data_IF_412546795851
#
_entry.id   IF_412546795851
#
_cell.length_a   1.000
_cell.length_b   1.000
_cell.length_c   1.000
_cell.angle_alpha   90.00
_cell.angle_beta   90.00
_cell.angle_gamma   90.00
#
_symmetry.space_group_name_H-M   'P 1'
#
loop_
_entity.id
_entity.type
_entity.pdbx_description
1 polymer ?
#
# COMPACT_ATOMS: atom_id res chain seq x y z
N UNK A 1 17.39 3.84 1.82
CA UNK A 1 16.32 4.17 1.64
C UNK A 1 15.82 4.72 2.82
N UNK A 2 15.31 6.05 2.85
CA UNK A 2 14.08 6.12 3.87
C UNK A 2 13.03 6.56 3.71
N UNK A 3 11.88 5.76 3.82
CA UNK A 3 10.39 5.81 3.12
C UNK A 3 9.47 5.73 4.26
N UNK A 4 8.77 6.64 3.89
CA UNK A 4 7.39 6.86 4.62
C UNK A 4 6.73 6.01 4.33
N UNK A 5 5.22 5.66 4.46
CA UNK A 5 4.09 4.96 4.24
C UNK A 5 3.17 5.91 4.51
N UNK A 6 2.24 6.19 4.18
CA UNK A 6 1.50 6.93 4.94
C UNK A 6 -0.34 6.24 4.68
N UNK A 7 -1.73 6.06 5.46
CA UNK A 7 -2.20 5.04 5.31
C UNK A 7 -3.09 4.86 6.50
N UNK A 8 -3.46 3.66 6.62
CA UNK A 8 -4.60 3.16 7.64
C UNK A 8 -4.03 1.80 8.15
N UNK A 9 -3.77 1.48 9.23
CA UNK A 9 -2.96 0.12 9.50
C UNK A 9 -4.77 -0.46 10.90
N UNK A 10 -4.96 -1.27 10.26
CA UNK A 10 -6.58 -1.48 11.08
C UNK A 10 -6.54 -2.76 11.84
N UNK A 11 -7.36 -3.36 13.05
CA UNK A 11 -7.86 -4.57 13.64
C UNK A 11 -7.67 -5.36 12.39
N UNK A 12 -7.13 -6.51 12.66
CA UNK A 12 -7.75 -7.48 11.57
C UNK A 12 -7.81 -8.96 12.78
N UNK A 13 -9.60 -8.77 12.15
CA UNK A 13 -10.00 -10.41 12.96
C UNK A 13 -9.82 -11.13 11.49
N UNK A 14 -8.98 -12.36 11.71
CA UNK A 14 -9.15 -13.73 10.33
C UNK A 14 -10.03 -14.66 11.26
N UNK A 15 -11.00 -15.51 10.59
CA UNK A 15 -11.31 -16.61 11.17
C UNK A 15 -10.49 -18.00 11.10
N UNK A 16 -10.23 -18.91 12.44
CA UNK A 16 -9.47 -19.69 12.56
C UNK A 16 -10.38 -20.87 12.23
N UNK A 17 -11.10 -21.01 12.83
CA UNK A 17 -11.62 -22.25 13.32
C UNK A 17 -13.59 -21.72 13.72
N UNK A 18 -14.35 -22.40 13.84
CA UNK A 18 -15.68 -22.08 13.81
C UNK A 18 -15.76 -21.13 15.34
N UNK A 19 -16.60 -19.67 15.04
CA UNK A 19 -16.35 -18.55 15.95
C UNK A 19 -15.20 -18.54 16.58
N UNK A 20 -13.89 -18.29 16.35
CA UNK A 20 -12.62 -18.63 17.03
C UNK A 20 -11.79 -17.49 15.93
N UNK A 21 -11.49 -16.47 16.23
CA UNK A 21 -10.72 -15.59 15.77
C UNK A 21 -9.55 -15.02 15.94
N UNK A 22 -8.50 -14.75 14.57
CA UNK A 22 -7.02 -14.71 15.20
C UNK A 22 -7.17 -13.17 15.18
N UNK A 23 -6.28 -12.14 16.06
CA UNK A 23 -6.56 -10.68 16.43
C UNK A 23 -5.28 -11.05 15.50
N UNK A 24 -4.87 -9.54 14.54
CA UNK A 24 -3.78 -9.29 14.03
C UNK A 24 -3.59 -7.64 13.55
N UNK A 25 -2.79 -7.03 12.68
CA UNK A 25 -2.72 -5.69 12.38
C UNK A 25 -2.20 -5.99 11.13
N UNK A 26 -3.41 -5.62 10.14
CA UNK A 26 -2.88 -5.14 8.94
C UNK A 26 -3.09 -4.06 8.04
N UNK A 27 -3.23 -3.80 7.10
CA UNK A 27 -3.65 -2.35 6.05
C UNK A 27 -2.59 -2.45 4.77
N UNK A 28 -2.59 -2.45 3.52
CA UNK A 28 -1.73 -2.34 2.55
C UNK A 28 -0.98 -1.01 2.47
N UNK A 29 -0.43 -0.20 3.24
CA UNK A 29 0.31 0.45 3.25
C UNK A 29 1.02 0.30 4.82
N UNK A 30 0.52 -0.07 5.48
CA UNK A 30 1.35 -0.84 6.80
C UNK A 30 2.31 -2.18 6.56
N UNK A 31 1.52 -2.96 5.48
CA UNK A 31 2.14 -4.25 5.30
C UNK A 31 3.30 -3.77 4.26
N UNK A 32 2.78 -2.93 3.04
CA UNK A 32 4.27 -2.13 2.28
C UNK A 32 5.17 -2.08 3.36
N UNK A 33 5.29 -0.81 4.34
CA UNK A 33 5.82 -0.36 5.48
C UNK A 33 6.93 -1.76 6.27
N UNK A 34 6.01 -2.50 6.25
CA UNK A 34 6.46 -3.45 7.58
C UNK A 34 7.67 -4.84 6.35
N UNK A 35 7.35 -5.05 4.88
CA UNK A 35 8.15 -5.67 3.96
C UNK A 35 9.58 -4.37 3.73
N UNK A 36 9.32 -3.62 3.40
CA UNK A 36 10.53 -2.29 3.49
C UNK A 36 10.84 -2.59 4.69
N UNK A 37 10.81 -2.75 5.84
CA UNK A 37 11.90 -2.51 6.75
C UNK A 37 11.97 -3.77 7.02
N UNK A 38 11.28 -5.33 6.51
CA UNK A 38 12.67 -6.60 6.55
C UNK A 38 13.25 -6.40 5.42
N UNK A 39 12.98 -6.01 4.50
CA UNK A 39 14.42 -5.83 3.36
C UNK A 39 15.38 -4.85 3.60
N UNK A 40 15.05 -4.15 4.33
CA UNK A 40 16.34 -3.32 5.75
C UNK A 40 16.25 -1.73 5.11
N UNK A 41 14.73 -1.56 4.32
CA UNK A 41 15.06 0.21 4.34
C UNK A 41 14.75 0.53 5.78
N UNK A 42 14.91 1.67 6.17
CA UNK A 42 14.49 2.73 7.21
C UNK A 42 12.91 2.88 7.04
N UNK A 43 12.47 2.42 7.30
CA UNK A 43 10.45 2.71 7.11
C UNK A 43 10.06 3.06 8.22
N UNK A 44 9.14 4.13 7.72
CA UNK A 44 8.26 4.57 8.75
C UNK A 44 7.15 4.48 8.28
N UNK A 45 6.21 5.03 9.23
CA UNK A 45 4.68 5.15 9.41
C UNK A 45 4.25 6.21 9.74
N UNK A 46 3.21 7.24 8.97
CA UNK A 46 2.08 7.85 9.76
C UNK A 46 0.86 7.44 9.17
N UNK A 47 0.14 7.97 10.17
CA UNK A 47 -1.19 7.46 10.50
C UNK A 47 -1.73 8.09 11.29
N UNK A 48 -2.99 8.29 12.21
CA UNK A 48 -3.61 8.33 13.18
C UNK A 48 -4.20 6.86 13.70
N UNK A 49 -3.95 7.23 15.16
CA UNK A 49 -4.42 6.26 15.93
C UNK A 49 -5.11 6.42 17.10
N UNK A 50 -5.88 5.90 17.83
CA UNK A 50 -6.75 5.84 19.03
C UNK A 50 -5.72 6.22 20.29
N UNK A 51 -6.20 6.33 21.64
CA UNK A 51 -5.42 6.20 22.34
C UNK A 51 -5.55 4.83 23.84
N UNK A 52 -6.57 3.76 23.35
CA UNK A 52 -7.03 2.87 23.04
C UNK A 52 -5.63 1.22 23.65
N UNK A 53 -6.38 0.51 24.21
CA UNK A 53 -5.18 -0.60 24.44
C UNK A 53 -4.69 -1.12 22.95
N UNK A 54 -6.00 -2.06 22.00
CA UNK A 54 -5.40 -2.15 20.76
C UNK A 54 -4.63 -0.90 19.91
N UNK A 55 -4.80 0.47 20.09
CA UNK A 55 -4.14 1.22 19.54
C UNK A 55 -2.68 1.21 20.10
N UNK A 56 -2.22 0.71 21.11
CA UNK A 56 -0.82 0.61 21.89
C UNK A 56 -0.40 -0.66 21.05
N UNK A 57 -1.53 -1.45 21.23
CA UNK A 57 -1.07 -3.11 20.82
C UNK A 57 -0.55 -2.86 19.22
N UNK A 58 -1.01 -2.19 18.80
CA UNK A 58 -0.76 -1.58 16.76
C UNK A 58 0.91 -0.75 16.78
N UNK A 59 1.01 -0.16 17.93
CA UNK A 59 2.17 0.69 17.41
C UNK A 59 3.49 -0.15 18.12
N UNK A 60 3.02 -1.12 19.06
CA UNK A 60 3.94 -1.94 19.36
C UNK A 60 4.19 -3.18 18.53
N UNK A 61 3.34 -3.79 17.21
CA UNK A 61 3.67 -4.57 16.33
C UNK A 61 4.53 -3.98 15.12
N UNK A 62 4.26 -2.44 15.10
CA UNK A 62 4.93 -2.12 13.86
C UNK A 62 6.13 -1.72 14.31
N UNK A 63 6.63 -1.26 15.73
CA UNK A 63 7.78 -1.17 16.24
C UNK A 63 8.86 -2.64 16.48
N UNK A 64 8.03 -3.69 16.77
CA UNK A 64 8.52 -5.02 16.62
C UNK A 64 9.18 -5.46 15.17
N UNK A 65 8.52 -4.77 13.98
CA UNK A 65 8.63 -5.13 12.72
C UNK A 65 9.28 -4.06 12.06
N UNK A 66 10.74 -3.04 13.74
CA UNK A 66 11.22 -2.03 12.87
C UNK A 66 10.70 -0.80 12.09
N UNK A 67 9.35 -0.64 12.29
CA UNK A 67 8.59 0.32 11.29
C UNK A 67 8.70 1.49 12.45
N UNK A 68 9.15 2.79 11.64
CA UNK A 68 8.97 3.56 13.01
C UNK A 68 7.99 4.12 13.26
N UNK A 69 7.27 4.48 13.99
CA UNK A 69 5.84 4.71 14.60
C UNK A 69 5.95 6.46 15.11
N UNK A 70 6.92 7.40 15.36
CA UNK A 70 6.90 8.39 16.37
C UNK A 70 6.26 9.48 15.32
N UNK A 71 5.84 9.60 13.58
CA UNK A 71 4.88 10.31 13.16
C UNK A 71 3.49 9.69 13.18
N UNK A 72 2.97 8.66 13.83
CA UNK A 72 1.79 8.39 13.82
C UNK A 72 0.84 9.23 14.85
N UNK A 73 -0.14 10.02 14.64
CA UNK A 73 -0.60 11.22 15.42
C UNK A 73 -1.59 10.53 16.22
N UNK A 74 -1.58 10.93 17.56
CA UNK A 74 -2.85 10.64 18.27
C UNK A 74 -4.22 11.38 17.94
N UNK A 75 -5.58 10.85 18.39
CA UNK A 75 -6.60 11.00 18.44
C UNK A 75 -7.33 10.30 19.51
N UNK A 76 -7.88 10.93 20.54
CA UNK A 76 -8.27 10.25 21.96
C UNK A 76 -10.04 10.09 21.72
N UNK A 77 -10.41 10.24 20.62
CA UNK A 77 -11.78 10.29 20.44
C UNK A 77 -11.86 9.53 19.39
N UNK A 78 -11.10 8.92 18.94
CA UNK A 78 -11.63 7.92 17.98
C UNK A 78 -10.70 6.27 18.00
N UNK A 79 -10.52 5.42 17.76
CA UNK A 79 -10.25 4.20 17.72
C UNK A 79 -9.60 3.49 16.73
N UNK A 80 -9.06 2.43 16.08
CA UNK A 80 -8.27 1.74 15.06
C UNK A 80 -9.87 1.64 14.26
N UNK A 81 -9.48 1.60 12.75
CA UNK A 81 -10.61 0.68 12.06
C UNK A 81 -10.02 -1.10 11.95
N UNK A 82 -11.88 -1.82 12.34
CA UNK A 82 -11.39 -2.77 12.62
C UNK A 82 -11.88 -3.43 10.90
N UNK A 83 -11.65 -5.01 10.42
CA UNK A 83 -12.41 -5.73 9.41
C UNK A 83 -12.00 -7.19 9.77
N UNK A 84 -13.37 -7.88 9.82
CA UNK A 84 -13.14 -9.28 9.68
C UNK A 84 -13.34 -9.75 8.42
N UNK A 85 -12.36 -11.49 7.96
CA UNK A 85 -12.39 -12.38 7.17
C UNK A 85 -13.12 -13.26 7.63
N UNK A 86 -14.03 -13.30 6.49
CA UNK A 86 -14.78 -14.57 7.67
C UNK A 86 -14.80 -15.86 6.13
N UNK A 87 -14.88 -16.72 5.91
CA UNK A 87 -13.92 -18.24 5.18
C UNK A 87 -15.76 -18.44 4.38
N UNK A 88 -16.35 -18.43 3.03
CA UNK A 88 -17.64 -19.13 2.98
C UNK A 88 -17.18 -20.79 2.85
N UNK A 89 -18.31 -21.26 2.72
CA UNK A 89 -18.00 -22.72 2.50
C UNK A 89 -17.18 -23.20 1.18
N UNK A 90 -16.84 -22.44 0.03
CA UNK A 90 -16.11 -22.94 -0.84
C UNK A 90 -14.53 -22.11 -0.95
N UNK A 91 -14.62 -21.68 0.18
CA UNK A 91 -12.82 -21.27 0.53
C UNK A 91 -12.73 -19.44 -0.08
N UNK A 92 -13.58 -18.93 -0.15
CA UNK A 92 -13.77 -17.01 -0.80
C UNK A 92 -14.00 -16.83 0.45
N UNK A 93 -13.68 -15.59 0.77
CA UNK A 93 -13.42 -14.55 1.51
C UNK A 93 -14.37 -13.19 1.49
N UNK A 94 -15.10 -13.37 2.53
CA UNK A 94 -16.14 -12.06 2.65
C UNK A 94 -15.19 -11.44 3.58
N UNK A 95 -15.25 -9.96 3.49
CA UNK A 95 -14.56 -8.93 4.22
C UNK A 95 -15.62 -8.14 5.04
N UNK A 96 -15.75 -8.09 6.36
CA UNK A 96 -16.93 -6.84 6.98
C UNK A 96 -16.10 -5.98 7.94
N UNK A 97 -16.25 -4.93 7.07
CA UNK A 97 -15.30 -3.23 7.64
C UNK A 97 -16.19 -2.30 9.01
N UNK A 98 -15.85 -2.20 10.05
CA UNK A 98 -15.99 -1.19 10.68
C UNK A 98 -15.04 -0.27 10.67
N UNK A 99 -15.34 0.74 9.97
CA UNK A 99 -13.70 1.71 9.91
C UNK A 99 -14.79 3.02 9.97
N UNK A 100 -15.88 3.48 9.74
CA UNK A 100 -16.45 4.77 9.61
C UNK A 100 -15.84 5.53 10.97
N UNK A 101 -15.39 5.16 11.86
CA UNK A 101 -15.33 5.81 13.20
C UNK A 101 -13.59 5.79 13.56
N UNK A 102 -13.06 5.34 12.36
CA UNK A 102 -11.43 4.82 12.55
C UNK A 102 -10.40 6.17 12.68
N UNK A 103 -9.54 6.17 13.75
CA UNK A 103 -8.50 7.55 13.85
C UNK A 103 -8.09 7.95 12.33
N UNK A 104 -7.77 7.00 11.57
CA UNK A 104 -6.36 7.35 10.05
C UNK A 104 -7.33 8.24 9.57
N UNK A 105 -8.58 7.83 9.35
CA UNK A 105 -9.83 9.13 8.14
C UNK A 105 -9.88 10.72 8.92
N UNK A 106 -9.00 10.85 9.91
CA UNK A 106 -8.84 12.09 10.77
C UNK A 106 -7.14 12.96 10.98
N UNK A 107 -6.63 11.80 10.07
CA UNK A 107 -5.22 12.40 9.91
C UNK A 107 -4.91 13.61 9.31
N UNK A 108 -5.67 13.94 7.88
CA UNK A 108 -5.23 15.22 6.88
C UNK A 108 -6.18 16.39 7.74
N UNK A 109 -7.65 16.03 8.55
CA UNK A 109 -8.21 17.17 9.38
C UNK A 109 -7.59 17.87 10.40
N UNK A 110 -7.37 16.72 11.86
CA UNK A 110 -6.53 17.33 12.49
C UNK A 110 -4.98 17.24 12.55
N UNK A 111 -4.10 17.07 11.68
CA UNK A 111 -2.81 17.98 11.47
C UNK A 111 -2.44 18.91 9.99
N UNK A 112 -1.63 19.98 10.98
CA UNK A 112 -1.27 21.04 10.35
C UNK A 112 -0.79 20.87 8.98
N UNK A 113 -1.04 21.09 7.53
CA UNK A 113 -0.19 20.84 6.53
C UNK A 113 1.19 21.14 6.68
N UNK A 114 1.92 22.51 7.89
CA UNK A 114 3.16 22.81 7.95
C UNK A 114 3.62 21.44 8.44
N UNK A 115 3.61 21.08 9.54
CA UNK A 115 3.48 19.80 10.38
C UNK A 115 3.83 18.66 9.48
N UNK A 116 3.04 18.50 8.97
CA UNK A 116 2.93 17.29 8.03
C UNK A 116 3.86 17.19 6.96
N UNK A 117 4.16 18.67 6.55
CA UNK A 117 5.65 18.79 5.39
C UNK A 117 6.34 18.54 5.93
N UNK A 118 6.84 18.91 7.17
CA UNK A 118 8.10 18.90 7.94
C UNK A 118 8.44 17.91 7.95
N UNK A 119 7.32 16.76 8.17
CA UNK A 119 7.79 15.10 8.91
C UNK A 119 8.39 14.52 7.50
N UNK A 120 7.34 15.03 6.62
CA UNK A 120 7.36 14.08 5.66
C UNK A 120 8.66 14.50 4.58
N UNK A 121 8.92 15.85 4.60
CA UNK A 121 10.38 16.18 3.90
C UNK A 121 11.50 15.73 4.48
N UNK A 122 11.82 14.74 5.22
CA UNK A 122 12.79 14.44 6.09
C UNK A 122 13.28 12.74 5.51
N UNK A 123 12.32 12.23 4.35
CA UNK A 123 12.53 10.92 3.95
C UNK A 123 12.57 11.23 2.34
N UNK A 124 13.30 10.23 1.42
CA UNK A 124 14.22 9.82 0.17
C UNK A 124 12.37 9.54 -0.61
N UNK A 125 11.17 9.15 0.33
CA UNK A 125 10.22 8.49 -1.01
C UNK A 125 9.07 8.55 0.09
N UNK A 126 8.14 8.47 -0.13
CA UNK A 126 6.81 8.76 -0.17
C UNK A 126 5.69 7.84 -0.92
N UNK A 127 4.92 6.92 0.11
CA UNK A 127 4.55 5.75 -0.29
C UNK A 127 2.83 5.84 -0.25
N UNK A 128 1.72 5.92 -0.61
CA UNK A 128 0.58 5.70 -0.57
C UNK A 128 -0.30 4.74 -1.27
N UNK A 129 -1.34 5.07 -1.14
CA UNK A 129 -2.74 4.25 -2.00
C UNK A 129 -3.79 4.62 -2.53
N UNK A 130 -4.36 4.06 -3.01
CA UNK A 130 -6.03 4.69 -3.56
C UNK A 130 -6.59 4.01 -2.37
N UNK A 131 -6.53 2.93 -0.98
CA UNK A 131 -6.69 3.43 -0.02
C UNK A 131 -6.76 4.56 0.85
N UNK A 132 -6.19 5.00 0.91
CA UNK A 132 -5.29 5.93 1.84
C UNK A 132 -6.20 7.23 1.50
N UNK A 133 -6.31 7.18 -0.22
CA UNK A 133 -7.14 8.74 -0.61
C UNK A 133 -8.79 8.29 -0.45
N UNK A 134 -9.13 7.32 -0.62
CA UNK A 134 -10.42 6.61 -0.26
C UNK A 134 -11.26 6.83 1.32
N UNK A 135 -9.86 7.03 2.12
CA UNK A 135 -10.78 7.25 3.42
C UNK A 135 -10.89 8.81 3.73
N UNK A 136 -9.98 9.43 3.16
CA UNK A 136 -10.52 10.80 3.12
C UNK A 136 -11.61 11.94 2.73
N UNK A 137 -12.26 12.87 3.15
CA UNK A 137 -12.84 13.96 2.40
C UNK A 137 -12.26 14.66 1.08
N UNK A 138 -12.83 15.16 0.43
CA UNK A 138 -12.58 15.87 -0.75
C UNK A 138 -11.59 16.73 -0.58
N UNK A 139 -12.11 17.49 0.87
CA UNK A 139 -11.07 18.98 1.42
C UNK A 139 -9.61 18.73 1.58
N UNK A 140 -9.88 17.36 2.36
CA UNK A 140 -7.99 16.04 3.11
C UNK A 140 -7.63 16.03 1.90
N UNK A 141 -8.30 15.12 0.62
CA UNK A 141 -7.28 14.98 -0.26
C UNK A 141 -6.96 16.15 -1.53
N UNK A 142 -7.65 17.30 -1.50
CA UNK A 142 -6.94 18.60 -1.87
C UNK A 142 -5.64 19.17 -1.06
N UNK A 143 -5.96 19.30 0.39
CA UNK A 143 -4.87 19.62 1.31
C UNK A 143 -3.78 18.62 0.94
N UNK A 144 -4.16 17.21 1.30
CA UNK A 144 -2.83 15.80 0.84
C UNK A 144 -2.19 16.52 -0.50
N UNK A 145 -2.72 16.22 -1.72
CA UNK A 145 -2.25 17.17 -2.54
C UNK A 145 -1.47 18.20 -2.87
N UNK A 146 -1.65 19.25 -2.25
CA UNK A 146 -0.96 20.28 -2.13
C UNK A 146 0.22 19.93 -1.62
N UNK A 147 0.34 19.45 -0.28
CA UNK A 147 1.08 18.85 0.30
C UNK A 147 2.48 18.10 -0.39
N UNK A 148 1.73 17.20 -1.11
CA UNK A 148 2.85 16.38 -1.96
C UNK A 148 3.38 16.91 -2.95
N UNK A 149 2.52 17.86 -3.90
CA UNK A 149 3.07 18.53 -5.14
C UNK A 149 4.13 19.25 -4.27
N UNK A 150 4.16 19.99 -3.05
CA UNK A 150 5.19 21.09 -2.66
C UNK A 150 6.60 20.35 -2.49
N UNK A 151 6.40 18.60 -2.29
CA UNK A 151 7.95 17.86 -2.32
C UNK A 151 8.30 17.77 -3.48
N UNK A 152 7.57 17.67 -5.16
CA UNK A 152 8.50 17.56 -5.91
C UNK A 152 9.62 19.02 -6.48
N UNK A 153 9.75 19.99 -6.05
CA UNK A 153 11.40 20.10 -5.85
C UNK A 153 12.07 20.35 -4.98
N UNK A 154 11.82 19.12 -3.83
CA UNK A 154 12.99 18.55 -3.06
C UNK A 154 13.60 17.22 -3.38
N UNK A 155 13.47 17.19 -4.41
CA UNK A 155 14.00 15.72 -4.61
C UNK A 155 13.48 14.38 -3.98
N UNK A 156 12.25 14.25 -3.74
CA UNK A 156 11.52 13.41 -2.77
C UNK A 156 10.81 12.84 -4.04
N UNK A 157 10.89 11.34 -4.00
CA UNK A 157 10.07 10.75 -4.13
C UNK A 157 8.50 10.01 -4.49
N UNK A 158 7.95 10.28 -4.93
CA UNK A 158 6.24 9.82 -4.80
C UNK A 158 6.17 8.50 -5.50
N UNK A 159 5.44 7.54 -4.51
CA UNK A 159 5.04 6.18 -4.92
C UNK A 159 3.77 5.97 -4.32
N UNK A 160 3.00 5.83 -5.63
CA UNK A 160 1.57 5.40 -5.21
C UNK A 160 0.49 4.07 -6.15
N UNK A 161 0.07 3.57 -5.10
CA UNK A 161 -0.88 1.99 -5.48
C UNK A 161 -2.09 2.43 -5.63
N UNK A 162 -2.14 2.22 -6.55
CA UNK A 162 -3.80 2.57 -7.06
C UNK A 162 -4.39 1.87 -6.30
N UNK A 163 -4.55 0.39 -5.94
CA UNK A 163 -5.39 -0.44 -5.07
C UNK A 163 -6.81 0.00 -4.65
N UNK A 164 -7.90 0.01 -5.80
CA UNK A 164 -8.88 0.41 -6.10
C UNK A 164 -9.63 -0.31 -5.08
N UNK A 165 -10.72 0.14 -4.61
CA UNK A 165 -12.01 -0.43 -3.83
C UNK A 165 -13.43 0.50 -4.02
N UNK A 166 -13.69 0.41 -4.82
CA UNK A 166 -14.99 1.24 -5.02
C UNK A 166 -15.90 1.16 -4.31
N UNK A 167 -15.97 0.28 -3.08
CA UNK A 167 -16.84 0.66 -1.60
C UNK A 167 -16.48 2.03 -0.83
N UNK A 168 -15.56 1.67 -1.01
CA UNK A 168 -15.13 2.92 0.07
C UNK A 168 -14.78 4.31 -0.58
N UNK A 169 -15.88 4.58 -1.78
CA UNK A 169 -15.81 5.55 -2.80
C UNK A 169 -16.90 6.12 -2.76
N UNK A 170 -17.60 7.76 -2.93
CA UNK A 170 -18.70 7.88 -2.88
C UNK A 170 -19.44 7.52 -4.51
N UNK A 171 -18.95 7.50 -5.32
CA UNK A 171 -19.07 7.44 -6.27
C UNK A 171 -17.58 7.07 -7.48
N UNK A 172 -17.70 6.22 -8.45
CA UNK A 172 -16.60 5.54 -9.52
C UNK A 172 -15.94 7.15 -9.82
N UNK A 173 -17.01 7.78 -10.12
CA UNK A 173 -16.29 9.21 -10.71
C UNK A 173 -15.19 9.74 -10.02
N UNK A 174 -15.73 9.90 -8.41
CA UNK A 174 -14.86 10.70 -7.81
C UNK A 174 -13.85 9.57 -7.97
N UNK A 175 -13.95 8.24 -7.42
CA UNK A 175 -12.57 7.52 -7.43
C UNK A 175 -11.37 8.12 -8.48
N UNK A 176 -12.07 7.60 -9.76
CA UNK A 176 -11.72 8.01 -11.18
C UNK A 176 -10.64 9.30 -11.15
N UNK A 177 -11.61 10.65 -11.18
CA UNK A 177 -10.94 11.76 -11.07
C UNK A 177 -9.92 12.06 -9.88
N UNK A 178 -9.93 11.45 -8.44
CA UNK A 178 -8.86 11.42 -7.49
C UNK A 178 -7.59 10.44 -7.92
N UNK A 179 -7.88 9.42 -8.34
CA UNK A 179 -6.65 8.55 -8.40
C UNK A 179 -6.05 9.06 -9.64
N UNK A 180 -6.44 9.47 -11.14
CA UNK A 180 -5.76 10.17 -12.24
C UNK A 180 -4.96 11.50 -11.40
N UNK A 181 -5.81 12.36 -10.45
CA UNK A 181 -5.29 13.65 -10.04
C UNK A 181 -3.93 13.31 -9.06
N UNK A 182 -3.62 11.84 -8.53
CA UNK A 182 -2.54 11.72 -7.89
C UNK A 182 -1.07 11.17 -8.27
N UNK A 183 -2.03 10.68 -9.40
CA UNK A 183 -0.80 9.72 -10.15
C UNK A 183 -0.18 10.55 -10.94
N UNK A 184 -0.57 11.76 -11.39
CA UNK A 184 -0.11 13.05 -12.21
C UNK A 184 1.28 13.56 -11.22
N UNK A 185 0.89 13.21 -10.17
CA UNK A 185 2.15 13.52 -9.26
C UNK A 185 3.17 12.64 -8.77
N UNK A 186 2.59 10.93 -9.02
CA UNK A 186 3.53 10.29 -8.55
C UNK A 186 4.59 9.93 -9.54
N UNK A 187 5.68 8.91 -8.64
CA UNK A 187 7.17 8.91 -9.56
C UNK A 187 6.81 7.46 -10.45
N UNK A 188 6.12 6.55 -9.07
CA UNK A 188 6.52 5.01 -9.60
C UNK A 188 4.88 4.83 -9.29
N UNK A 189 4.15 4.32 -10.14
CA UNK A 189 2.64 3.84 -9.88
C UNK A 189 2.50 2.24 -10.55
N UNK A 190 1.68 1.99 -9.37
CA UNK A 190 1.63 0.11 -9.46
C UNK A 190 0.10 0.62 -9.70
N UNK A 191 -0.66 -0.41 -10.39
CA UNK A 191 -1.62 -1.00 -10.69
C UNK A 191 -2.13 -2.23 -10.85
N UNK A 192 -3.45 -2.63 -11.14
CA UNK A 192 -3.69 -4.50 -11.43
C UNK A 192 -4.22 -3.83 -12.81
N UNK A 193 -4.72 -4.62 -13.21
CA UNK A 193 -5.78 -5.07 -14.34
C UNK A 193 -7.12 -4.47 -13.60
N UNK A 194 -7.42 -5.14 -12.75
CA UNK A 194 -8.55 -5.02 -11.92
C UNK A 194 -8.98 -4.08 -11.79
N UNK A 195 -8.03 -2.91 -10.90
CA UNK A 195 -8.28 -1.07 -10.82
C UNK A 195 -8.29 -0.89 -11.67
N UNK A 196 -8.07 -0.69 -13.37
CA UNK A 196 -8.37 -0.10 -14.14
C UNK A 196 -9.36 -0.97 -14.61
N UNK A 197 -10.15 -1.83 -14.84
CA UNK A 197 -11.60 -1.92 -15.27
C UNK A 197 -12.93 -1.58 -14.21
N UNK A 198 -12.39 -1.80 -12.91
CA UNK A 198 -12.81 -0.75 -11.88
C UNK A 198 -13.00 0.38 -12.22
N UNK A 199 -12.23 0.97 -12.23
CA UNK A 199 -12.46 2.83 -12.99
C UNK A 199 -12.80 2.96 -14.41
N UNK A 200 -13.16 1.67 -15.31
CA UNK A 200 -13.14 1.82 -16.28
C UNK A 200 -12.68 2.13 -17.42
N UNK A 201 -11.45 2.40 -17.20
CA UNK A 201 -10.45 2.54 -17.95
C UNK A 201 -10.05 1.37 -18.78
N UNK A 202 -10.37 0.85 -19.99
CA UNK A 202 -10.37 -0.03 -20.67
C UNK A 202 -9.26 0.09 -21.93
N UNK A 203 -8.89 1.12 -22.33
CA UNK A 203 -7.42 1.16 -23.25
C UNK A 203 -6.68 1.72 -22.27
N UNK A 204 -6.16 1.08 -21.28
CA UNK A 204 -5.18 1.33 -20.24
C UNK A 204 -3.37 2.10 -21.09
N UNK A 205 -3.23 0.97 -22.36
CA UNK A 205 -1.86 1.58 -23.12
C UNK A 205 -2.03 2.89 -23.56
N UNK A 206 -2.89 3.18 -23.69
CA UNK A 206 -2.76 4.69 -24.37
C UNK A 206 -2.74 5.69 -23.29
N UNK A 207 -3.92 5.38 -22.29
CA UNK A 207 -3.94 6.14 -21.07
C UNK A 207 -2.62 6.27 -19.76
N UNK A 208 -1.99 5.22 -20.04
CA UNK A 208 -0.69 5.22 -19.74
C UNK A 208 0.28 6.27 -20.13
N UNK A 209 0.35 5.90 -21.49
CA UNK A 209 1.34 6.58 -22.39
C UNK A 209 0.93 7.83 -22.53
N UNK A 210 0.26 8.43 -22.46
CA UNK A 210 -0.70 10.20 -21.98
C UNK A 210 -0.19 10.35 -21.27
N UNK A 211 -0.49 9.65 -19.97
CA UNK A 211 -0.95 10.78 -18.70
C UNK A 211 0.52 10.14 -17.78
N UNK A 212 1.32 9.50 -18.10
CA UNK A 212 2.78 8.68 -17.34
C UNK A 212 4.30 8.83 -17.81
N UNK A 213 4.31 9.70 -19.24
CA UNK A 213 5.10 10.09 -19.75
C UNK A 213 6.50 10.48 -18.75
N UNK A 214 8.15 10.08 -18.74
CA UNK A 214 9.09 9.97 -17.82
C UNK A 214 8.64 9.79 -16.72
N UNK A 215 7.67 8.55 -16.22
CA UNK A 215 7.21 7.77 -14.99
C UNK A 215 7.72 6.48 -15.41
N UNK A 216 7.04 5.50 -14.04
CA UNK A 216 7.19 4.23 -13.90
C UNK A 216 6.22 3.64 -13.74
N UNK A 217 5.40 2.92 -14.52
CA UNK A 217 4.24 2.39 -14.08
C UNK A 217 4.56 0.89 -14.42
N UNK A 218 4.06 0.06 -13.43
CA UNK A 218 3.68 -1.40 -12.96
C UNK A 218 2.07 -1.78 -13.29
N UNK A 219 1.95 -2.45 -14.16
CA UNK A 219 0.74 -2.85 -14.14
C UNK A 219 0.85 -3.89 -14.13
N UNK A 220 0.07 -5.12 -13.46
CA UNK A 220 0.32 -6.45 -13.10
C UNK A 220 -1.56 -7.12 -13.46
N UNK A 221 -1.32 -8.33 -13.70
CA UNK A 221 -2.47 -8.95 -13.75
C UNK A 221 -2.30 -10.62 -12.86
N UNK A 222 -3.60 -11.03 -12.52
CA UNK A 222 -4.07 -12.14 -11.93
C UNK A 222 -3.45 -13.44 -12.86
N UNK A 223 -3.19 -13.57 -13.91
CA UNK A 223 -2.37 -14.53 -15.61
C UNK A 223 -0.93 -14.11 -15.02
N UNK A 224 -0.49 -13.58 -14.13
CA UNK A 224 1.30 -13.31 -13.96
C UNK A 224 2.04 -12.50 -14.95
N UNK A 225 1.49 -12.12 -15.83
CA UNK A 225 1.54 -11.12 -16.71
C UNK A 225 1.76 -9.57 -15.88
N UNK A 226 2.56 -9.20 -16.02
CA UNK A 226 3.25 -7.69 -15.30
C UNK A 226 3.95 -6.84 -16.66
N UNK A 227 3.58 -5.69 -17.01
CA UNK A 227 3.79 -4.73 -18.14
C UNK A 227 4.20 -3.74 -17.08
N UNK A 228 5.44 -3.33 -17.86
CA UNK A 228 6.12 -1.98 -17.13
C UNK A 228 6.24 -0.65 -18.46
N UNK A 229 5.85 0.48 -17.97
CA UNK A 229 5.84 1.51 -18.39
C UNK A 229 7.41 2.31 -18.27
N UNK A 230 8.08 2.42 -18.93
CA UNK A 230 9.52 3.34 -18.45
C UNK A 230 10.03 4.09 -19.83
N UNK A 231 9.84 5.14 -19.38
CA UNK A 231 10.52 6.14 -20.89
C UNK A 231 10.10 6.04 -21.83
N UNK A 232 8.91 6.42 -22.27
CA UNK A 232 8.55 5.29 -23.88
C UNK A 232 8.45 4.00 -24.25
N UNK A 233 9.12 2.94 -23.20
CA UNK A 233 9.64 2.01 -23.35
C UNK A 233 8.13 1.38 -22.90
N UNK A 234 7.41 0.13 -23.17
CA UNK A 234 6.78 -0.92 -22.90
C UNK A 234 7.02 -2.50 -22.94
N UNK A 235 7.33 -2.98 -21.76
CA UNK A 235 8.03 -4.04 -20.89
C UNK A 235 7.20 -4.47 -21.08
N UNK A 236 6.69 -6.21 -21.05
CA UNK A 236 6.03 -7.39 -20.64
C UNK A 236 6.63 -8.44 -19.98
N UNK A 237 6.64 -8.83 -18.95
CA UNK A 237 6.95 -10.12 -18.22
C UNK A 237 6.22 -10.57 -17.46
N UNK A 238 6.30 -12.10 -18.29
CA UNK A 238 5.83 -13.16 -17.55
C UNK A 238 5.96 -13.89 -16.90
N UNK A 239 5.47 -14.37 -15.79
CA UNK A 239 5.78 -14.87 -14.01
C UNK A 239 5.19 -16.15 -14.14
N UNK A 240 5.70 -17.08 -13.53
CA UNK A 240 5.23 -18.34 -13.17
C UNK A 240 4.39 -18.04 -12.00
N UNK A 241 3.09 -18.30 -12.21
CA UNK A 241 1.83 -18.62 -10.90
C UNK A 241 2.45 -19.79 -9.73
N UNK A 242 2.37 -19.73 -8.55
CA UNK A 242 2.30 -20.39 -7.65
C UNK A 242 1.07 -22.06 -8.14
N UNK A 243 1.54 -22.98 -8.07
CA UNK A 243 0.22 -24.02 -7.82
C UNK A 243 -0.57 -24.21 -6.65
N UNK A 244 0.17 -23.77 -6.08
CA UNK A 244 -0.12 -24.02 -4.36
C UNK A 244 -0.75 -22.51 -3.85
N UNK A 245 -1.68 -21.68 -3.40
CA UNK A 245 -1.81 -20.51 -3.08
C UNK A 245 -2.44 -20.83 -1.79
N UNK A 246 -1.99 -20.39 -0.49
CA UNK A 246 -3.06 -20.32 0.70
C UNK A 246 -4.02 -19.32 0.83
N UNK A 247 -3.34 -17.73 0.79
CA UNK A 247 -3.94 -16.74 0.57
C UNK A 247 -3.09 -15.60 -0.25
N UNK A 248 -3.85 -14.69 -0.93
CA UNK A 248 -3.18 -13.87 -1.60
C UNK A 248 -3.17 -12.34 -1.27
N UNK A 249 -3.90 -12.56 0.26
CA UNK A 249 -3.92 -11.12 0.93
C UNK A 249 -2.12 -10.41 0.88
N UNK A 250 -1.93 -9.43 1.05
CA UNK A 250 -0.52 -8.69 1.05
C UNK A 250 0.48 -9.02 0.08
N UNK A 251 0.01 -9.84 -1.03
CA UNK A 251 1.20 -10.35 -1.77
C UNK A 251 1.05 -8.93 -2.91
N UNK A 252 0.88 -8.16 -3.18
CA UNK A 252 0.67 -6.68 -4.16
C UNK A 252 1.12 -5.90 -3.06
N UNK A 253 1.14 -5.40 -1.81
CA UNK A 253 1.51 -4.99 -0.52
C UNK A 253 3.35 -5.27 -0.78
N UNK A 254 3.38 -6.62 -0.29
CA UNK A 254 5.14 -7.10 -0.36
C UNK A 254 5.40 -6.91 -2.28
N UNK A 255 5.53 -6.92 -3.36
CA UNK A 255 5.59 -6.90 -4.75
C UNK A 255 5.84 -5.57 -4.45
N UNK A 256 5.24 -4.85 -4.24
CA UNK A 256 5.61 -2.55 -4.52
C UNK A 256 6.48 -2.53 -3.36
N UNK A 257 6.74 -3.16 -2.04
CA UNK A 257 7.70 -2.70 -1.39
C UNK A 257 8.98 -3.72 -1.89
N UNK A 258 9.04 -4.55 -2.19
CA UNK A 258 10.17 -5.22 -2.81
C UNK A 258 10.61 -4.58 -4.30
N UNK A 259 9.67 -4.10 -5.28
CA UNK A 259 10.15 -3.34 -6.15
C UNK A 259 10.86 -1.72 -5.83
N UNK A 260 9.89 -1.39 -4.60
CA UNK A 260 10.62 0.02 -4.77
C UNK A 260 11.81 0.25 -4.22
N UNK A 261 12.24 -1.20 -2.56
CA UNK A 261 13.45 -0.90 -2.08
C UNK A 261 14.51 -1.92 -3.03
N UNK A 262 14.51 -2.54 -4.39
CA UNK A 262 15.41 -2.70 -5.68
C UNK A 262 15.57 -1.67 -6.32
N UNK A 263 14.76 -0.94 -6.86
CA UNK A 263 14.94 0.44 -7.70
C UNK A 263 15.40 1.21 -7.15
N UNK A 264 15.12 1.48 -5.72
CA UNK A 264 15.67 2.35 -4.99
C UNK A 264 17.77 2.21 -4.87
N UNK A 265 17.42 1.05 -5.10
CA UNK A 265 19.15 0.46 -4.38
C UNK A 265 19.82 0.28 -6.34
N UNK A 266 19.26 0.75 -6.88
CA UNK A 266 19.64 0.88 -9.07
C UNK A 266 19.87 -0.62 -9.54
N UNK A 267 19.10 -1.41 -9.43
CA UNK A 267 18.57 -2.60 -9.67
C UNK A 267 17.79 -2.41 -10.99
N UNK A 268 17.97 -3.56 -12.46
CA UNK A 268 17.14 -2.71 -13.62
C UNK A 268 15.76 -3.64 -13.32
N UNK A 269 14.91 -2.89 -13.74
CA UNK A 269 13.82 -3.33 -13.97
C UNK A 269 13.20 -5.08 -13.84
N UNK A 270 14.06 -5.33 -14.61
CA UNK A 270 13.80 -7.10 -14.74
C UNK A 270 14.04 -7.77 -13.50
N UNK A 271 14.63 -7.29 -12.65
CA UNK A 271 15.88 -7.91 -11.61
C UNK A 271 14.22 -7.12 -10.32
N UNK A 272 13.97 -5.86 -10.19
CA UNK A 272 13.00 -5.61 -9.49
C UNK A 272 11.67 -6.33 -9.71
N UNK A 273 10.98 -6.95 -10.27
CA UNK A 273 10.30 -7.30 -10.96
C UNK A 273 10.05 -9.16 -10.39
N UNK A 274 11.80 -9.48 -10.78
CA UNK A 274 11.40 -11.09 -10.37
C UNK A 274 11.84 -11.24 -8.83
N UNK A 275 12.35 -10.08 -8.12
CA UNK A 275 12.53 -10.43 -6.78
C UNK A 275 10.95 -9.97 -6.29
N UNK A 276 10.48 -9.09 -6.75
CA UNK A 276 9.41 -8.97 -6.01
C UNK A 276 7.95 -10.21 -6.49
N UNK A 277 8.27 -10.47 -7.40
CA UNK A 277 7.30 -11.66 -7.43
C UNK A 277 7.77 -12.74 -6.91
N UNK A 278 8.67 -13.40 -6.47
CA UNK A 278 9.11 -14.26 -5.57
C UNK A 278 8.96 -13.95 -4.46
N UNK A 279 8.80 -12.52 -3.87
CA UNK A 279 8.23 -12.12 -2.70
C UNK A 279 6.71 -12.70 -2.19
N UNK A 280 6.03 -11.61 -3.26
CA UNK A 280 4.75 -12.10 -3.69
C UNK A 280 4.23 -13.62 -3.76
N UNK A 281 5.15 -14.38 -4.24
CA UNK A 281 4.80 -16.06 -4.45
C UNK A 281 4.85 -16.54 -3.07
N UNK A 282 5.98 -16.12 -2.37
CA UNK A 282 6.45 -16.74 -1.01
C UNK A 282 5.42 -15.73 0.10
N UNK A 283 4.64 -15.09 0.01
CA UNK A 283 3.54 -14.40 1.30
C UNK A 283 2.11 -15.40 0.52
N UNK A 284 2.05 -15.55 -0.40
CA UNK A 284 1.11 -16.19 -1.08
C UNK A 284 0.49 -17.77 -0.53
N UNK A 285 2.27 -18.45 0.11
CA UNK A 285 2.03 -19.62 0.71
C UNK A 285 1.96 -19.76 2.29
N UNK A 286 1.31 -18.50 2.87
CA UNK A 286 0.60 -18.20 4.59
C UNK A 286 -0.23 -17.84 3.81
N UNK A 287 -0.91 -17.63 5.19
CA UNK A 287 -2.27 -16.84 6.02
C UNK A 287 -1.96 -15.55 6.10
N UNK A 288 -3.12 -14.65 6.24
CA UNK A 288 -2.46 -13.02 5.78
C UNK A 288 -1.72 -12.35 5.31
N UNK A 289 -1.60 -11.17 5.77
CA UNK A 289 -0.74 -10.25 4.55
C UNK A 289 0.73 -10.13 5.30
N UNK A 290 0.92 -10.36 6.09
CA UNK A 290 1.84 -10.48 6.76
C UNK A 290 2.53 -11.99 7.22
N UNK A 291 4.04 -12.47 6.89
CA UNK A 291 4.37 -14.10 6.81
C UNK A 291 5.17 -14.00 8.27
N UNK A 292 5.14 -14.81 9.03
CA UNK A 292 6.42 -15.11 10.26
C UNK A 292 7.51 -14.50 9.85
N UNK A 293 8.30 -14.36 10.92
CA UNK A 293 9.34 -13.77 10.49
C UNK A 293 10.63 -14.27 10.23
N UNK A 294 10.81 -15.63 10.55
CA UNK A 294 11.42 -17.11 11.05
C UNK A 294 11.06 -17.36 8.55
N UNK A 295 10.33 -17.58 8.44
CA UNK A 295 10.09 -17.73 7.31
C UNK A 295 10.85 -16.36 6.18
N UNK A 296 11.14 -15.45 6.65
CA UNK A 296 11.12 -14.37 5.75
C UNK A 296 12.90 -13.95 5.92
N UNK A 297 13.37 -14.34 4.36
CA UNK A 297 14.97 -14.22 4.55
C UNK A 297 15.02 -13.53 3.34
N UNK A 298 15.97 -11.95 3.36
CA UNK A 298 15.96 -11.12 2.69
C UNK A 298 16.76 -11.00 1.72
N UNK A 299 17.41 -12.17 1.99
CA UNK A 299 18.85 -12.12 0.73
C UNK A 299 18.24 -12.98 -0.22
N UNK A 300 16.71 -13.61 -0.06
CA UNK A 300 16.24 -14.31 -1.45
C UNK A 300 15.49 -13.30 -2.42
N UNK A 301 15.71 -11.95 -1.69
CA UNK A 301 14.74 -11.07 -2.51
C UNK A 301 15.46 -9.52 -2.49
N UNK A 302 16.85 -9.62 -2.15
CA UNK A 302 17.36 -8.56 -2.67
C UNK A 302 19.22 -8.93 -3.31
N UNK A 303 19.63 -8.36 -3.67
CA UNK A 303 21.33 -8.49 -4.17
C UNK A 303 22.13 -7.60 -3.75
#
# INVERSE_FOLDING_TARGET
>A
MRICSIGECMIELSNIEHNIFRQNFAGDTANSAIYLSRLGAKSSYISSTGKDFLSKKMLKFLNDEKVKTHNIFMNINKTLGLYLIQNNKNGERNFFYWRSNSAAKTLLKNVNSKVLLKQISKYDAIYFSGITLSIYDQKSNDKFYKILKSLKGKNIKIYFDFNVRLNNWKSKTIALQTIIKFSRIADIIFMTKDDLNNLGLRNYKSIIKSNYNKKIAVLRSSNGEVSVYNKDNFQNYKLHLNKKVKDTTGCGDAFNACFLYNYFNNKNIKDCIKFSHELGKTVAKFKGAIIPKQNFNPKLYVI
#
